data_IF_300338111263
#
_entry.id   IF_300338111263
#
_cell.length_a   1.000
_cell.length_b   1.000
_cell.length_c   1.000
_cell.angle_alpha   90.00
_cell.angle_beta   90.00
_cell.angle_gamma   90.00
#
_symmetry.space_group_name_H-M   'P 1'
#
loop_
_entity.id
_entity.type
_entity.pdbx_description
1 polymer ?
#
# COMPACT_ATOMS: atom_id res chain seq x y z
N UNK A 1 1.44 34.82 24.29
CA UNK A 1 0.60 36.13 23.81
C UNK A 1 0.49 35.96 22.73
N UNK A 2 -0.82 35.67 21.77
CA UNK A 2 -0.77 36.02 20.38
C UNK A 2 -1.11 37.03 20.34
N UNK A 3 -0.47 37.87 19.60
CA UNK A 3 -0.40 39.41 19.33
C UNK A 3 -1.16 39.74 18.16
N UNK A 4 -2.40 38.91 17.47
CA UNK A 4 -3.04 38.70 16.29
C UNK A 4 -2.35 39.37 15.20
N UNK A 5 -1.36 39.41 15.33
CA UNK A 5 -0.29 40.10 14.08
C UNK A 5 0.02 38.81 13.15
N UNK A 6 -0.24 38.72 11.64
CA UNK A 6 0.42 38.55 10.88
C UNK A 6 1.92 37.50 10.47
N UNK A 7 2.32 36.49 11.01
CA UNK A 7 3.49 36.17 10.50
C UNK A 7 4.05 36.08 9.49
N UNK A 8 5.41 36.60 9.26
CA UNK A 8 6.42 36.62 8.08
C UNK A 8 6.35 35.59 7.56
N UNK A 9 5.17 34.62 7.75
CA UNK A 9 5.43 33.30 6.28
C UNK A 9 4.62 33.66 4.92
N UNK A 10 4.87 33.90 4.42
CA UNK A 10 4.33 33.59 2.71
C UNK A 10 4.25 32.93 1.73
N UNK A 11 3.34 33.30 0.65
CA UNK A 11 3.11 32.26 -0.20
C UNK A 11 4.40 32.54 -1.14
N UNK A 12 5.05 32.04 -1.41
CA UNK A 12 5.90 32.21 -2.66
C UNK A 12 4.96 31.69 -4.26
N UNK A 13 4.37 30.59 -4.28
CA UNK A 13 3.68 30.36 -5.71
C UNK A 13 3.06 28.77 -5.54
N UNK A 14 2.31 28.33 -6.38
CA UNK A 14 1.56 27.23 -6.41
C UNK A 14 2.19 26.28 -7.29
N UNK A 15 2.27 25.14 -7.45
CA UNK A 15 2.78 24.00 -8.45
C UNK A 15 1.59 23.53 -9.46
N UNK A 16 1.72 23.34 -10.65
CA UNK A 16 0.83 22.78 -11.52
C UNK A 16 1.24 21.15 -11.21
N UNK A 17 0.36 20.25 -10.71
CA UNK A 17 0.41 19.19 -10.48
C UNK A 17 -0.49 18.06 -11.44
N UNK A 18 -0.25 16.99 -11.59
CA UNK A 18 -0.59 16.05 -12.70
C UNK A 18 -2.32 15.43 -11.63
N UNK A 19 -2.18 15.56 -10.81
CA UNK A 19 -3.63 15.60 -10.12
C UNK A 19 -3.52 16.19 -8.36
N UNK A 20 -4.74 15.63 -7.56
CA UNK A 20 -4.84 16.91 -6.64
C UNK A 20 -4.81 17.85 -7.07
N UNK A 21 -5.69 18.56 -7.88
CA UNK A 21 -6.09 19.58 -7.94
C UNK A 21 -6.60 20.71 -7.78
N UNK A 22 -6.97 20.01 -6.44
CA UNK A 22 -7.78 20.92 -5.18
C UNK A 22 -7.32 20.88 -4.27
N UNK A 23 -5.93 20.00 -4.00
CA UNK A 23 -4.99 20.38 -2.63
C UNK A 23 -4.13 21.49 -3.44
N UNK A 24 -4.19 23.02 -2.21
CA UNK A 24 -3.04 23.82 -2.56
C UNK A 24 -1.38 22.93 -1.78
N UNK A 25 -0.78 23.40 -3.34
CA UNK A 25 0.77 22.18 -3.32
C UNK A 25 1.30 24.00 -3.72
N UNK A 26 2.59 24.48 -2.46
CA UNK A 26 2.97 25.88 -2.20
C UNK A 26 4.44 25.56 -2.46
N UNK A 27 4.99 26.86 -2.43
CA UNK A 27 6.33 27.37 -1.65
C UNK A 27 5.74 28.39 -0.97
N UNK A 28 6.99 27.89 0.50
CA UNK A 28 6.56 28.90 1.37
C UNK A 28 8.15 29.75 1.35
N UNK A 29 8.13 31.25 2.11
CA UNK A 29 8.78 31.83 2.15
C UNK A 29 9.00 32.28 3.58
N UNK A 30 9.36 32.17 4.55
CA UNK A 30 9.89 32.75 5.78
C UNK A 30 10.86 33.93 5.71
N UNK A 31 10.27 35.03 6.49
CA UNK A 31 11.14 36.05 7.14
C UNK A 31 11.56 36.74 5.64
N UNK A 32 11.08 36.89 4.73
CA UNK A 32 11.13 38.03 3.50
C UNK A 32 11.18 38.98 4.13
N UNK A 33 10.25 39.64 4.52
CA UNK A 33 9.88 41.08 5.38
C UNK A 33 8.30 41.77 4.63
N UNK A 34 7.61 40.71 4.40
CA UNK A 34 6.43 41.22 3.57
C UNK A 34 5.26 41.35 4.86
N UNK A 35 5.71 40.21 6.02
CA UNK A 35 5.17 40.87 7.24
C UNK A 35 6.20 40.97 8.24
N UNK A 36 5.62 42.00 9.17
CA UNK A 36 6.64 42.61 10.06
C UNK A 36 5.93 41.92 11.59
N UNK A 37 6.01 40.70 11.91
CA UNK A 37 5.66 40.54 13.69
C UNK A 37 6.19 41.06 14.38
N UNK A 38 6.14 42.19 15.29
CA UNK A 38 6.39 42.70 16.53
C UNK A 38 7.37 43.84 15.62
N UNK A 39 7.47 44.12 14.85
CA UNK A 39 7.20 45.84 13.78
C UNK A 39 8.93 45.21 13.00
N UNK A 40 8.83 44.41 12.88
CA UNK A 40 10.63 43.71 12.27
C UNK A 40 10.35 42.80 11.02
N UNK A 41 10.85 42.50 10.34
CA UNK A 41 11.11 41.34 9.39
C UNK A 41 11.34 40.02 9.72
N UNK A 42 10.70 39.15 9.62
CA UNK A 42 10.99 37.95 10.38
C UNK A 42 10.11 36.99 10.56
N UNK A 43 10.38 36.04 9.78
CA UNK A 43 9.47 34.52 10.36
C UNK A 43 9.60 34.07 12.07
N UNK A 44 8.27 34.52 13.13
CA UNK A 44 8.45 34.09 14.01
C UNK A 44 8.12 32.31 14.20
N UNK A 45 9.32 32.19 14.79
CA UNK A 45 9.17 30.36 15.52
C UNK A 45 9.30 29.93 16.66
N UNK A 46 8.78 28.88 17.13
CA UNK A 46 8.53 28.27 18.42
C UNK A 46 9.41 27.19 18.50
N UNK A 47 10.21 26.84 19.28
CA UNK A 47 10.81 25.12 19.33
C UNK A 47 9.45 24.01 20.34
N UNK A 48 9.59 23.18 19.50
CA UNK A 48 8.28 22.16 19.74
C UNK A 48 9.54 21.15 20.12
N UNK A 49 9.33 20.94 21.42
CA UNK A 49 10.33 19.81 22.39
C UNK A 49 11.12 20.25 22.26
N UNK A 50 12.37 19.44 22.39
CA UNK A 50 13.84 19.87 23.16
C UNK A 50 14.07 20.00 21.45
N UNK A 51 15.66 20.77 22.27
CA UNK A 51 16.48 21.10 21.15
C UNK A 51 17.30 20.42 19.96
N UNK A 52 17.40 20.68 18.87
CA UNK A 52 18.03 19.75 17.94
C UNK A 52 17.71 17.74 17.91
N UNK A 53 15.69 17.72 18.27
CA UNK A 53 14.90 16.54 17.95
C UNK A 53 13.83 16.21 16.90
N UNK A 54 14.23 18.19 15.94
CA UNK A 54 13.18 17.79 15.47
C UNK A 54 12.67 16.68 14.43
N UNK A 55 13.61 15.54 13.56
CA UNK A 55 13.45 14.94 12.91
C UNK A 55 12.88 13.40 13.94
N UNK A 56 13.22 13.61 15.08
CA UNK A 56 12.53 12.36 15.61
C UNK A 56 10.90 12.72 16.05
N UNK A 57 10.79 14.03 16.71
CA UNK A 57 9.20 14.34 16.21
C UNK A 57 8.33 14.52 15.19
N UNK A 58 8.91 14.91 13.57
CA UNK A 58 8.98 14.76 12.51
C UNK A 58 8.21 13.35 12.10
N UNK A 59 9.04 12.23 12.60
CA UNK A 59 8.78 11.03 12.30
C UNK A 59 7.41 10.33 13.04
N UNK A 60 7.25 10.93 14.62
CA UNK A 60 6.25 9.96 15.32
C UNK A 60 5.04 11.23 14.39
N UNK A 61 5.01 11.92 13.73
CA UNK A 61 4.03 12.20 12.82
C UNK A 61 3.74 11.82 11.37
N UNK A 62 4.92 11.12 11.22
CA UNK A 62 4.97 10.52 9.82
C UNK A 62 4.07 9.19 9.74
N UNK A 63 4.50 8.57 10.89
CA UNK A 63 3.53 7.35 11.05
C UNK A 63 1.93 6.98 10.73
N UNK A 64 1.06 8.09 11.41
CA UNK A 64 -0.03 7.79 11.06
C UNK A 64 -0.24 8.86 9.71
N UNK A 65 0.94 9.59 8.92
CA UNK A 65 0.18 10.15 7.87
C UNK A 65 0.37 9.19 6.74
N UNK A 66 1.84 8.46 7.00
CA UNK A 66 1.77 7.14 6.25
C UNK A 66 0.88 6.55 6.10
N UNK A 67 0.26 5.84 7.22
CA UNK A 67 -0.96 4.99 7.19
C UNK A 67 -2.21 5.72 6.21
N UNK A 68 -2.47 7.05 6.75
CA UNK A 68 -3.53 7.92 5.92
C UNK A 68 -3.52 8.23 4.50
N UNK A 69 -2.26 8.12 3.71
CA UNK A 69 -1.94 8.01 2.41
C UNK A 69 -1.89 6.85 1.88
N UNK A 70 -1.81 5.48 2.50
CA UNK A 70 -2.15 3.97 2.03
C UNK A 70 -3.90 4.00 2.03
N UNK A 71 -4.49 4.54 3.14
CA UNK A 71 -5.91 4.77 3.32
C UNK A 71 -6.71 5.80 1.86
N UNK A 72 -5.73 6.95 1.53
CA UNK A 72 -6.29 7.66 0.76
C UNK A 72 -5.86 7.00 -0.73
N UNK A 73 -4.87 6.39 -1.31
CA UNK A 73 -4.42 5.66 -2.37
C UNK A 73 -5.65 4.35 -2.71
N UNK A 74 -6.00 3.68 -1.34
CA UNK A 74 -7.18 2.54 -1.18
C UNK A 74 -8.06 3.13 -1.71
N UNK A 75 -8.64 3.85 -0.99
CA UNK A 75 -10.40 4.93 -1.27
C UNK A 75 -10.07 5.41 -3.01
N UNK A 76 -9.16 6.08 -3.79
CA UNK A 76 -9.23 6.15 -5.03
C UNK A 76 -9.06 4.71 -6.20
N UNK A 77 -8.44 3.79 -5.90
CA UNK A 77 -8.19 2.36 -6.41
C UNK A 77 -9.74 2.07 -6.02
N UNK A 78 -10.39 2.19 -5.13
CA UNK A 78 -11.70 1.58 -4.48
C UNK A 78 -13.12 2.25 -5.26
N UNK A 79 -12.72 3.65 -5.45
CA UNK A 79 -14.08 3.84 -6.18
C UNK A 79 -13.84 4.04 -7.86
N UNK A 80 -12.59 4.11 -8.34
CA UNK A 80 -12.54 3.56 -9.74
C UNK A 80 -12.70 2.03 -10.01
N UNK A 81 -12.24 1.02 -9.29
CA UNK A 81 -12.95 -0.07 -9.59
C UNK A 81 -14.37 -0.05 -9.46
N UNK A 82 -15.22 0.22 -8.45
CA UNK A 82 -16.76 0.70 -8.43
C UNK A 82 -17.30 1.12 -9.70
N UNK A 83 -16.48 2.17 -10.03
CA UNK A 83 -17.21 2.52 -11.51
C UNK A 83 -16.64 2.11 -12.85
N UNK A 84 -16.03 1.54 -12.63
CA UNK A 84 -15.36 0.12 -13.86
C UNK A 84 -16.56 -1.50 -13.38
N UNK A 85 -16.31 -1.46 -12.54
CA UNK A 85 -17.79 -2.68 -12.24
C UNK A 85 -19.02 -2.12 -12.64
N UNK A 86 -19.49 -0.98 -12.24
CA UNK A 86 -20.66 -0.27 -13.25
C UNK A 86 -20.94 -0.13 -14.59
N UNK A 87 -19.75 0.07 -15.10
CA UNK A 87 -19.90 -0.01 -16.78
C UNK A 87 -19.75 -1.33 -17.06
N UNK A 88 -19.26 -2.28 -16.58
CA UNK A 88 -19.21 -3.37 -17.09
C UNK A 88 -20.29 -4.23 -16.99
N UNK A 89 -21.03 -4.24 -16.76
CA UNK A 89 -22.59 -4.66 -15.90
C UNK A 89 -23.34 -4.11 -17.20
N UNK A 90 -23.02 -2.46 -17.32
CA UNK A 90 -24.05 -1.99 -18.05
C UNK A 90 -23.61 -1.87 -19.92
N UNK A 91 -22.51 -1.75 -20.15
CA UNK A 91 -21.98 -2.38 -21.28
C UNK A 91 -22.03 -3.46 -22.00
N UNK A 92 -23.14 -3.07 -23.18
CA UNK A 92 -23.48 -4.49 -24.19
C UNK A 92 -22.09 -3.86 -25.41
N UNK A 93 -21.08 -5.00 -25.41
CA UNK A 93 -20.10 -5.20 -26.11
C UNK A 93 -19.94 -6.63 -26.83
N UNK A 94 -19.86 -6.73 -27.80
CA UNK A 94 -19.58 -8.51 -28.41
C UNK A 94 -20.46 -9.30 -27.62
N UNK A 95 -19.79 -10.75 -28.79
CA UNK A 95 -20.87 -11.83 -28.32
C UNK A 95 -19.79 -12.98 -27.30
N UNK A 96 -20.61 -13.63 -26.89
CA UNK A 96 -20.04 -14.59 -25.48
C UNK A 96 -18.83 -15.66 -26.17
N UNK A 97 -17.98 -15.75 -26.33
CA UNK A 97 -16.47 -16.34 -26.93
C UNK A 97 -16.86 -17.75 -28.00
N UNK A 98 -17.79 -18.36 -27.19
CA UNK A 98 -18.77 -19.77 -27.53
C UNK A 98 -19.47 -19.48 -29.16
N UNK A 99 -20.22 -18.49 -29.07
CA UNK A 99 -20.58 -17.86 -30.18
C UNK A 99 -20.58 -17.73 -31.23
N UNK A 100 -20.12 -18.39 -32.54
CA UNK A 100 -19.95 -18.15 -33.60
C UNK A 100 -20.72 -17.52 -34.71
N UNK A 101 -21.86 -17.27 -34.37
CA UNK A 101 -22.89 -16.28 -35.44
C UNK A 101 -22.79 -15.10 -34.59
N UNK A 102 -22.63 -14.24 -35.81
CA UNK A 102 -22.73 -13.08 -36.08
C UNK A 102 -24.09 -12.76 -35.85
N UNK A 103 -25.23 -12.61 -35.82
CA UNK A 103 -26.48 -12.46 -35.24
C UNK A 103 -27.25 -12.92 -34.19
N UNK A 104 -25.91 -13.45 -33.05
CA UNK A 104 -26.90 -13.74 -31.73
C UNK A 104 -26.39 -11.75 -30.75
N UNK A 105 -26.72 -11.38 -30.16
CA UNK A 105 -27.13 -10.45 -29.09
C UNK A 105 -25.96 -10.01 -28.81
N UNK A 106 -25.40 -8.82 -28.44
CA UNK A 106 -24.48 -8.15 -27.78
C UNK A 106 -24.50 -8.79 -26.33
N UNK A 107 -23.33 -9.03 -25.26
CA UNK A 107 -23.61 -9.26 -23.94
C UNK A 107 -22.78 -7.96 -23.30
N UNK A 108 -23.61 -7.94 -22.04
CA UNK A 108 -22.31 -6.85 -21.22
C UNK A 108 -20.86 -7.33 -21.18
N UNK A 109 -20.01 -6.50 -20.86
CA UNK A 109 -18.26 -6.65 -21.04
C UNK A 109 -18.09 -7.64 -19.82
N UNK A 110 -18.83 -7.51 -18.60
CA UNK A 110 -18.25 -8.14 -17.28
C UNK A 110 -18.66 -9.52 -17.82
N UNK A 111 -19.27 -9.97 -18.96
CA UNK A 111 -19.10 -11.30 -19.68
C UNK A 111 -18.17 -11.79 -19.91
N UNK A 112 -17.34 -11.12 -20.62
CA UNK A 112 -15.78 -11.55 -20.88
C UNK A 112 -14.51 -11.77 -20.01
N UNK A 113 -14.03 -12.78 -20.45
CA UNK A 113 -13.08 -13.56 -19.41
C UNK A 113 -12.18 -12.52 -18.94
N UNK A 114 -10.94 -11.49 -20.22
CA UNK A 114 -10.28 -10.75 -19.55
C UNK A 114 -10.86 -9.43 -18.71
N UNK A 115 -12.36 -8.96 -18.81
CA UNK A 115 -13.06 -7.73 -18.15
C UNK A 115 -12.99 -8.74 -16.75
N UNK A 116 -13.42 -9.66 -16.61
CA UNK A 116 -13.66 -10.56 -14.99
C UNK A 116 -12.58 -10.70 -14.44
N UNK A 117 -11.07 -10.90 -15.63
CA UNK A 117 -9.88 -10.98 -14.48
C UNK A 117 -9.34 -9.61 -14.16
N UNK A 118 -9.73 -8.43 -15.01
CA UNK A 118 -9.01 -6.97 -14.72
C UNK A 118 -10.24 -6.54 -13.65
N UNK A 119 -11.23 -6.96 -13.35
CA UNK A 119 -12.44 -6.50 -12.56
C UNK A 119 -12.19 -7.08 -11.24
N UNK A 120 -11.92 -8.67 -10.97
CA UNK A 120 -10.62 -9.50 -10.14
C UNK A 120 -9.39 -9.25 -9.40
N UNK A 121 -8.95 -8.63 -10.26
CA UNK A 121 -7.51 -8.30 -9.59
C UNK A 121 -7.65 -6.87 -9.18
N UNK A 122 -8.70 -6.23 -9.32
CA UNK A 122 -8.65 -4.47 -9.13
C UNK A 122 -9.65 -5.16 -7.84
N UNK A 123 -10.87 -5.82 -7.42
CA UNK A 123 -11.22 -6.26 -6.09
C UNK A 123 -10.60 -6.53 -5.21
N UNK A 124 -9.34 -7.58 -5.91
CA UNK A 124 -8.40 -8.21 -4.40
C UNK A 124 -7.44 -7.48 -4.64
N UNK A 125 -6.84 -5.91 -4.81
CA UNK A 125 -6.07 -5.10 -4.66
C UNK A 125 -7.10 -4.19 -3.70
N UNK A 126 -8.10 -3.41 -4.30
CA UNK A 126 -8.44 -2.46 -3.19
C UNK A 126 -9.44 -3.50 -1.41
N UNK A 127 -9.74 -3.66 -1.87
CA UNK A 127 -10.28 -4.68 -0.90
C UNK A 127 -9.05 -5.47 0.14
N UNK A 128 -7.94 -5.85 -0.54
CA UNK A 128 -6.92 -6.34 0.51
C UNK A 128 -6.34 -5.04 0.98
N UNK A 129 -6.00 -3.98 0.52
CA UNK A 129 -5.39 -2.59 0.83
C UNK A 129 -6.45 -2.15 1.87
N UNK A 130 -7.79 -2.12 1.79
CA UNK A 130 -8.56 -1.05 2.50
C UNK A 130 -8.58 -2.50 4.08
N UNK A 131 -8.48 -3.53 3.74
CA UNK A 131 -8.32 -4.45 5.20
C UNK A 131 -7.02 -4.10 5.81
N UNK A 132 -6.42 -4.09 5.10
CA UNK A 132 -5.01 -4.01 5.61
C UNK A 132 -5.09 -2.71 6.49
N UNK A 133 -5.42 -1.02 6.31
CA UNK A 133 -5.43 0.12 6.41
C UNK A 133 -6.16 -0.05 7.40
N UNK A 134 -7.47 -0.43 7.53
CA UNK A 134 -8.08 -0.70 8.63
C UNK A 134 -7.36 -1.26 9.75
N UNK A 135 -6.69 -2.67 9.50
CA UNK A 135 -5.95 -3.05 10.46
C UNK A 135 -4.94 -2.17 11.15
N UNK A 136 -4.09 -1.66 10.27
CA UNK A 136 -3.24 -0.64 11.22
C UNK A 136 -4.03 0.74 11.49
N UNK A 137 -4.95 0.77 11.34
CA UNK A 137 -5.64 1.71 11.89
C UNK A 137 -6.64 1.62 13.92
N UNK A 138 -6.41 -0.02 13.47
CA UNK A 138 -7.19 -0.74 14.99
C UNK A 138 -5.76 -0.65 15.98
N UNK A 139 -4.50 -1.06 15.14
CA UNK A 139 -3.39 -0.34 15.99
C UNK A 139 -3.04 0.66 16.40
N UNK A 140 -3.11 2.08 15.47
CA UNK A 140 -2.73 3.08 15.63
C UNK A 140 -3.76 3.47 16.99
N UNK A 141 -5.07 3.33 17.20
CA UNK A 141 -5.91 3.48 18.15
C UNK A 141 -5.30 2.61 19.28
N UNK A 142 -5.31 1.10 19.21
CA UNK A 142 -4.40 0.47 20.22
C UNK A 142 -3.41 1.08 21.22
N UNK A 143 -2.24 1.44 20.17
CA UNK A 143 -0.82 2.10 20.68
C UNK A 143 -1.69 3.26 21.46
N UNK A 144 -2.14 4.02 20.92
CA UNK A 144 -2.86 5.68 21.96
C UNK A 144 -3.76 5.53 23.24
N UNK A 145 -4.69 4.17 22.76
CA UNK A 145 -5.93 4.06 23.54
C UNK A 145 -5.87 2.58 24.56
N UNK A 146 -4.84 1.91 24.03
CA UNK A 146 -4.99 0.20 25.05
C UNK A 146 -4.58 0.08 25.99
N UNK A 147 -5.72 -0.67 26.65
CA UNK A 147 -5.84 -0.57 27.73
C UNK A 147 -4.63 -1.12 28.82
N UNK A 148 -3.41 -1.87 28.23
CA UNK A 148 -2.54 -2.17 28.92
C UNK A 148 -1.45 -1.99 28.50
N UNK A 149 0.01 -1.66 28.73
CA UNK A 149 1.26 -1.46 28.65
C UNK A 149 1.82 -2.67 27.34
N UNK A 150 1.67 -3.20 27.71
CA UNK A 150 1.57 -4.79 27.10
C UNK A 150 1.09 -4.44 24.86
N UNK A 151 -0.26 -4.26 25.52
CA UNK A 151 -1.48 -4.17 23.98
C UNK A 151 -0.51 -2.61 23.75
N UNK A 152 -0.11 -1.89 24.00
CA UNK A 152 0.60 -0.27 23.53
C UNK A 152 1.79 -0.70 22.83
N UNK A 153 2.79 -1.87 23.18
CA UNK A 153 4.10 -1.58 23.44
C UNK A 153 3.86 -3.09 21.94
N UNK A 154 2.96 -3.98 21.76
CA UNK A 154 2.34 -5.15 20.97
C UNK A 154 2.04 -4.16 19.40
N UNK A 155 1.37 -3.63 19.31
CA UNK A 155 0.73 -2.50 18.38
C UNK A 155 1.70 -1.85 17.82
N UNK A 156 2.82 -0.85 18.49
CA UNK A 156 3.74 0.04 18.59
C UNK A 156 4.47 -0.93 17.72
N UNK A 157 4.87 -2.13 18.61
CA UNK A 157 6.44 -3.39 17.34
C UNK A 157 5.63 -3.43 16.12
N UNK A 158 4.36 -3.98 16.33
CA UNK A 158 3.51 -4.06 14.38
C UNK A 158 3.72 -2.96 13.72
N UNK A 159 3.01 -1.95 14.39
CA UNK A 159 3.13 -0.49 13.35
C UNK A 159 4.26 -0.23 13.21
N UNK A 160 5.46 -0.34 13.42
CA UNK A 160 7.01 -0.05 13.00
C UNK A 160 7.14 -0.66 11.57
N UNK A 161 6.91 -2.52 11.70
CA UNK A 161 7.33 -3.21 10.12
C UNK A 161 5.72 -2.65 9.60
N UNK A 162 4.73 -2.51 10.02
CA UNK A 162 3.44 -2.56 8.65
C UNK A 162 3.31 -1.48 8.52
N UNK A 163 3.38 -0.45 8.74
CA UNK A 163 3.35 1.70 8.48
C UNK A 163 4.27 1.15 7.02
N UNK A 164 5.26 1.54 6.67
CA UNK A 164 5.51 1.39 4.85
C UNK A 164 5.29 0.52 4.40
N UNK A 165 4.50 -0.62 4.53
CA UNK A 165 3.77 -1.73 3.37
C UNK A 165 2.11 -1.05 3.92
N UNK A 166 1.79 -0.50 4.73
CA UNK A 166 0.48 0.13 4.60
C UNK A 166 0.34 1.09 3.60
N UNK A 167 1.59 2.04 3.76
CA UNK A 167 1.55 3.45 2.66
C UNK A 167 2.14 2.51 1.20
N UNK A 168 3.21 1.69 1.11
CA UNK A 168 3.45 1.53 -0.12
C UNK A 168 2.66 0.90 -0.92
N UNK A 169 2.17 -0.56 -0.53
CA UNK A 169 1.59 -1.40 -1.46
C UNK A 169 0.16 -1.46 -1.79
N UNK A 170 -0.86 -0.41 -1.05
CA UNK A 170 -1.60 0.40 -1.70
C UNK A 170 -1.63 1.47 -2.46
N UNK A 171 -0.72 2.14 -2.21
CA UNK A 171 -0.30 3.19 -3.39
C UNK A 171 0.24 2.65 -4.85
N UNK A 172 0.77 1.56 -4.80
CA UNK A 172 1.43 1.12 -6.37
C UNK A 172 0.36 -0.13 -6.54
N UNK A 173 -0.82 -0.80 -5.73
CA UNK A 173 -1.95 -2.03 -6.24
C UNK A 173 -3.15 -1.48 -6.50
N UNK A 174 -3.52 0.16 -5.65
CA UNK A 174 -4.96 0.89 -5.93
C UNK A 174 -4.65 1.30 -7.00
N UNK A 175 -3.30 1.86 -7.09
CA UNK A 175 -2.95 2.73 -8.96
C UNK A 175 -3.00 2.24 -9.96
N UNK A 176 -2.73 0.61 -9.77
CA UNK A 176 -3.03 -0.07 -10.92
C UNK A 176 -4.57 -0.48 -11.05
N UNK A 177 -5.04 -0.89 -10.13
CA UNK A 177 -6.51 -1.01 -9.58
C UNK A 177 -7.34 0.44 -10.59
N UNK A 178 -6.86 1.39 -10.70
CA UNK A 178 -7.20 2.67 -11.63
C UNK A 178 -6.70 2.14 -12.95
N UNK A 179 -5.70 1.85 -13.49
CA UNK A 179 -4.99 1.60 -14.51
C UNK A 179 -6.15 0.84 -15.12
N UNK A 180 -6.69 -0.47 -14.72
CA UNK A 180 -7.10 -1.34 -14.92
C UNK A 180 -9.14 -1.01 -15.07
N UNK A 181 -9.37 -0.02 -14.06
CA UNK A 181 -10.49 0.89 -14.20
C UNK A 181 -10.68 1.65 -15.58
N UNK A 182 -9.83 2.12 -16.33
CA UNK A 182 -9.32 3.24 -17.61
C UNK A 182 -9.31 1.74 -18.67
N UNK A 183 -9.10 0.94 -18.53
CA UNK A 183 -8.82 -0.32 -19.64
C UNK A 183 -10.23 -1.03 -19.38
N UNK A 184 -11.04 -1.44 -18.37
CA UNK A 184 -12.38 -1.63 -18.52
C UNK A 184 -13.24 -0.82 -19.24
N UNK A 185 -13.21 0.48 -19.18
CA UNK A 185 -14.15 1.86 -20.31
C UNK A 185 -13.44 1.74 -21.56
N UNK A 186 -12.53 1.42 -22.02
CA UNK A 186 -11.75 1.52 -23.08
C UNK A 186 -11.50 2.77 -23.57
N UNK A 187 -12.06 3.76 -24.78
CA UNK A 187 -11.69 4.35 -24.84
C UNK A 187 -12.28 5.44 -24.16
N UNK A 188 -13.72 5.62 -23.42
CA UNK A 188 -14.01 6.13 -22.71
C UNK A 188 -13.60 6.55 -21.20
N UNK A 189 -12.52 5.43 -21.04
CA UNK A 189 -11.77 5.50 -19.81
C UNK A 189 -10.45 6.53 -19.95
N UNK A 190 -10.35 6.91 -21.17
CA UNK A 190 -9.36 8.08 -21.72
C UNK A 190 -9.38 9.72 -21.68
N UNK A 191 -11.32 9.59 -21.37
CA UNK A 191 -11.73 10.75 -21.81
C UNK A 191 -12.49 11.44 -20.66
N UNK A 192 -12.76 12.44 -20.16
CA UNK A 192 -13.13 13.01 -18.56
C UNK A 192 -14.31 12.89 -18.88
N UNK A 193 -15.39 12.79 -19.34
CA UNK A 193 -16.43 12.25 -19.06
C UNK A 193 -16.91 11.27 -17.73
N UNK A 194 -15.43 10.26 -17.54
CA UNK A 194 -15.66 9.74 -16.68
C UNK A 194 -14.85 9.33 -15.75
N UNK A 195 -15.07 9.53 -14.69
CA UNK A 195 -13.66 9.89 -13.60
C UNK A 195 -12.85 9.17 -13.26
N UNK A 196 -13.12 7.74 -13.83
CA UNK A 196 -11.73 7.00 -13.61
C UNK A 196 -10.11 7.89 -13.93
N UNK A 197 -10.19 8.23 -14.92
CA UNK A 197 -9.03 9.39 -15.18
C UNK A 197 -8.19 10.00 -14.28
N UNK A 198 -9.17 10.59 -13.45
CA UNK A 198 -8.66 11.42 -12.34
C UNK A 198 -8.73 10.80 -11.40
N UNK A 199 -8.92 9.41 -11.05
CA UNK A 199 -8.70 8.66 -9.92
C UNK A 199 -7.09 8.69 -10.07
N UNK A 200 -7.20 7.96 -11.36
CA UNK A 200 -5.86 7.14 -11.63
C UNK A 200 -4.56 8.60 -11.65
N UNK A 201 -4.64 9.57 -12.20
CA UNK A 201 -4.08 11.19 -11.61
C UNK A 201 -3.75 11.35 -10.19
N UNK A 202 -4.42 11.74 -9.45
CA UNK A 202 -4.44 11.56 -8.25
C UNK A 202 -3.58 10.32 -7.43
N UNK A 203 -4.29 9.42 -7.85
CA UNK A 203 -3.32 8.53 -6.91
C UNK A 203 -2.17 7.96 -7.30
N UNK A 204 -1.26 8.71 -8.33
CA UNK A 204 -0.28 8.49 -8.93
C UNK A 204 0.66 9.31 -8.07
N UNK A 205 0.20 10.32 -7.29
CA UNK A 205 1.34 11.04 -5.56
C UNK A 205 1.63 10.43 -5.18
N UNK A 206 0.50 8.71 -4.38
CA UNK A 206 0.69 7.96 -3.71
C UNK A 206 1.66 8.01 -3.22
N UNK A 207 2.36 7.16 -4.53
CA UNK A 207 3.79 6.62 -4.49
C UNK A 207 4.85 7.37 -4.61
N UNK A 208 4.63 8.84 -4.31
CA UNK A 208 5.83 9.79 -4.18
C UNK A 208 5.96 10.77 -2.79
N UNK A 209 5.03 10.93 -2.10
CA UNK A 209 4.92 11.74 -1.15
C UNK A 209 4.61 11.13 -0.20
N UNK A 210 4.90 11.38 1.32
CA UNK A 210 5.32 11.10 2.68
C UNK A 210 6.42 9.89 2.59
N UNK A 211 7.54 10.18 1.97
CA UNK A 211 8.38 8.92 1.13
C UNK A 211 7.83 8.33 0.27
N UNK A 212 8.96 8.33 -0.90
CA UNK A 212 9.17 7.81 -2.35
C UNK A 212 8.72 5.58 -1.81
N UNK A 213 8.58 5.36 -2.79
CA UNK A 213 8.09 3.94 -2.45
C UNK A 213 9.67 2.84 -2.22
N UNK A 214 10.38 3.53 -3.18
CA UNK A 214 12.05 3.21 -2.64
C UNK A 214 12.43 3.36 -1.24
N UNK A 215 11.90 4.69 -0.65
CA UNK A 215 12.53 5.10 0.51
C UNK A 215 11.89 4.19 2.02
N UNK A 216 10.84 3.51 1.31
CA UNK A 216 9.90 3.10 2.16
C UNK A 216 10.19 1.52 2.55
N UNK A 217 11.15 1.47 1.36
CA UNK A 217 11.83 -0.27 1.03
C UNK A 217 12.91 0.05 1.67
N UNK A 218 14.12 1.12 1.64
CA UNK A 218 14.62 1.41 2.53
C UNK A 218 14.42 1.36 3.72
N UNK A 219 13.22 2.19 4.36
CA UNK A 219 12.76 2.14 5.85
C UNK A 219 12.90 0.67 6.26
N UNK A 220 11.83 -0.08 5.52
CA UNK A 220 11.59 -1.30 5.97
C UNK A 220 12.64 -2.13 6.33
N UNK A 221 13.25 -2.12 5.34
CA UNK A 221 14.29 -3.54 5.06
C UNK A 221 16.14 -2.82 6.07
N UNK A 222 15.81 -1.83 5.87
CA UNK A 222 17.29 -0.96 6.77
C UNK A 222 17.15 -0.89 7.90
N UNK A 223 15.67 -0.47 8.51
CA UNK A 223 15.27 -0.17 10.19
C UNK A 223 14.49 -0.75 10.43
N UNK A 224 13.24 -0.95 9.86
CA UNK A 224 12.48 -1.69 10.77
C UNK A 224 11.90 -2.85 11.04
N UNK A 225 12.48 -3.50 10.04
CA UNK A 225 12.88 -5.47 10.43
C UNK A 225 13.48 -5.80 11.23
N UNK A 226 14.75 -4.98 11.76
CA UNK A 226 15.94 -5.01 12.46
C UNK A 226 15.76 -4.47 13.94
N UNK A 227 15.17 -3.41 13.80
CA UNK A 227 15.13 -2.72 14.99
C UNK A 227 14.74 -3.20 16.53
N UNK A 228 15.21 -3.10 17.55
CA UNK A 228 14.96 -3.63 18.45
C UNK A 228 15.41 -5.44 18.39
N UNK A 229 15.96 -5.93 17.67
CA UNK A 229 16.67 -7.21 17.40
C UNK A 229 15.90 -7.75 16.72
N UNK A 230 15.15 -7.33 15.77
CA UNK A 230 14.13 -7.83 14.74
C UNK A 230 12.48 -8.24 15.59
N UNK A 231 12.53 -7.40 16.69
CA UNK A 231 11.61 -7.55 17.54
C UNK A 231 9.87 -7.72 16.39
N UNK A 232 10.03 -6.43 15.95
CA UNK A 232 8.14 -6.07 15.28
C UNK A 232 8.26 -7.51 14.03
N UNK A 233 9.64 -7.65 13.48
CA UNK A 233 9.49 -8.97 12.64
C UNK A 233 8.49 -10.31 13.18
N UNK A 234 9.76 -10.33 14.54
CA UNK A 234 9.57 -11.80 14.67
C UNK A 234 7.44 -11.40 15.26
N UNK A 235 7.60 -10.68 16.24
CA UNK A 235 5.94 -10.43 15.78
C UNK A 235 4.87 -10.89 14.82
N UNK A 236 4.99 -9.83 13.93
CA UNK A 236 4.30 -9.84 12.92
C UNK A 236 4.50 -11.63 12.31
N UNK A 237 5.70 -12.14 12.28
CA UNK A 237 5.56 -13.91 11.89
C UNK A 237 4.72 -14.23 12.68
N UNK A 238 4.73 -14.46 14.16
CA UNK A 238 3.95 -15.18 14.89
C UNK A 238 2.62 -14.78 14.76
N UNK A 239 2.16 -13.49 14.57
CA UNK A 239 0.76 -13.23 14.17
C UNK A 239 0.16 -13.83 12.79
N UNK A 240 1.43 -13.54 11.30
CA UNK A 240 0.69 -14.16 10.81
C UNK A 240 0.15 -15.71 11.11
N UNK A 241 1.17 -16.75 11.57
CA UNK A 241 1.70 -17.58 11.88
C UNK A 241 0.35 -18.60 12.49
N UNK A 242 -0.17 -17.22 13.39
CA UNK A 242 -1.81 -17.84 14.29
C UNK A 242 -2.75 -18.05 12.98
N UNK A 243 -2.62 -16.95 12.13
CA UNK A 243 -3.96 -17.23 11.27
C UNK A 243 -3.77 -18.49 10.22
N UNK A 244 -2.54 -18.75 9.46
CA UNK A 244 -2.32 -19.71 9.10
C UNK A 244 -2.53 -21.18 9.62
N UNK A 245 -2.36 -21.16 11.37
CA UNK A 245 -2.61 -22.64 12.34
C UNK A 245 -4.38 -22.29 11.69
N UNK A 246 -4.89 -21.75 11.76
CA UNK A 246 -6.07 -21.41 12.12
C UNK A 246 -6.76 -21.79 10.53
N UNK A 247 -6.19 -21.56 10.03
CA UNK A 247 -6.77 -21.70 7.94
C UNK A 247 -6.55 -23.19 8.21
N UNK A 248 -5.33 -23.73 8.67
CA UNK A 248 -4.83 -24.82 8.60
C UNK A 248 -6.13 -26.28 9.36
N UNK A 249 -6.48 -25.64 10.55
CA UNK A 249 -7.37 -26.54 11.69
C UNK A 249 -8.63 -26.12 11.00
N UNK A 250 -9.15 -25.25 9.80
CA UNK A 250 -10.75 -25.31 9.71
C UNK A 250 -10.71 -26.43 8.19
N UNK A 251 -9.77 -26.92 7.73
CA UNK A 251 -9.43 -27.58 6.71
C UNK A 251 -10.02 -27.53 5.18
N UNK A 252 -10.13 -28.14 4.24
CA UNK A 252 -10.51 -28.13 3.24
C UNK A 252 -9.70 -26.77 2.11
N UNK A 253 -10.32 -25.75 1.25
CA UNK A 253 -9.53 -24.89 0.44
C UNK A 253 -8.97 -24.12 1.98
N UNK A 254 -9.17 -23.38 3.03
CA UNK A 254 -8.43 -22.51 3.71
C UNK A 254 -7.22 -23.56 4.26
N UNK A 255 -7.30 -24.42 4.65
CA UNK A 255 -5.89 -25.35 5.06
C UNK A 255 -5.02 -25.13 3.88
N UNK A 256 -5.23 -25.50 2.19
CA UNK A 256 -4.43 -25.40 1.30
C UNK A 256 -3.95 -24.09 1.41
N UNK A 257 -4.88 -22.98 1.68
CA UNK A 257 -3.87 -21.32 1.37
C UNK A 257 -2.97 -21.88 2.44
N UNK A 258 -3.64 -22.09 3.69
CA UNK A 258 -2.85 -21.32 4.90
C UNK A 258 -1.22 -22.53 4.99
N UNK A 259 -1.41 -23.31 4.30
CA UNK A 259 0.04 -24.18 4.55
C UNK A 259 0.78 -23.37 3.22
N UNK A 260 0.24 -22.89 2.38
CA UNK A 260 1.02 -22.08 1.39
C UNK A 260 1.60 -20.85 1.69
N UNK A 261 0.92 -20.12 2.62
CA UNK A 261 0.75 -19.04 2.95
C UNK A 261 2.36 -19.14 4.14
N UNK A 262 2.13 -20.21 5.11
CA UNK A 262 3.03 -20.62 5.82
C UNK A 262 4.05 -20.78 5.83
N UNK A 263 4.39 -21.54 4.57
CA UNK A 263 6.19 -21.41 3.96
C UNK A 263 6.32 -20.14 3.60
N UNK A 264 5.56 -19.05 3.35
CA UNK A 264 6.72 -17.98 2.63
C UNK A 264 6.53 -16.83 3.94
N UNK A 265 5.76 -17.33 4.98
CA UNK A 265 5.54 -16.57 6.60
C UNK A 265 6.66 -16.57 7.41
N UNK A 266 7.45 -18.44 6.92
CA UNK A 266 8.69 -18.64 7.29
C UNK A 266 9.67 -18.39 6.67
N UNK A 267 9.83 -18.28 5.11
CA UNK A 267 10.88 -17.79 4.37
C UNK A 267 11.72 -16.05 4.72
N UNK A 268 10.74 -15.33 5.36
CA UNK A 268 10.72 -13.93 5.42
C UNK A 268 11.55 -13.61 6.20
N UNK A 269 11.71 -14.30 7.24
CA UNK A 269 12.81 -14.36 8.50
C UNK A 269 14.32 -14.58 8.04
N UNK A 270 13.82 -15.57 7.56
CA UNK A 270 15.44 -16.16 6.96
C UNK A 270 16.06 -15.49 5.47
N UNK A 271 15.16 -14.99 4.70
CA UNK A 271 15.47 -13.90 3.67
C UNK A 271 16.00 -13.02 4.01
N UNK A 272 15.75 -12.03 4.74
CA UNK A 272 16.10 -10.79 5.64
C UNK A 272 17.10 -11.18 6.69
N UNK A 273 17.49 -12.10 7.30
CA UNK A 273 18.65 -12.60 8.13
C UNK A 273 19.76 -12.81 6.95
N UNK A 274 19.90 -13.37 6.11
CA UNK A 274 20.65 -13.84 4.94
C UNK A 274 20.80 -12.08 4.25
N UNK A 275 20.24 -11.12 3.87
CA UNK A 275 20.52 -10.01 3.42
C UNK A 275 21.33 -9.41 4.82
N UNK A 276 20.95 -9.36 5.86
CA UNK A 276 21.59 -8.79 6.89
C UNK A 276 23.25 -9.14 6.93
N UNK A 277 23.27 -10.40 7.22
CA UNK A 277 24.78 -11.08 7.33
C UNK A 277 25.45 -10.87 5.99
N UNK A 278 25.07 -10.38 4.97
CA UNK A 278 25.90 -9.87 3.83
C UNK A 278 26.92 -8.86 4.43
N UNK A 279 28.04 -9.07 4.15
CA UNK A 279 29.24 -7.81 4.24
C UNK A 279 29.06 -6.47 4.02
N UNK A 280 28.12 -6.22 3.27
CA UNK A 280 28.17 -4.62 2.55
C UNK A 280 26.56 -4.24 2.71
N UNK A 281 26.68 -3.03 3.39
CA UNK A 281 25.25 -2.71 4.02
C UNK A 281 24.61 -2.35 2.39
N UNK A 282 25.27 -1.72 1.34
CA UNK A 282 25.06 -1.42 -0.32
C UNK A 282 24.29 -2.64 -0.60
N UNK A 283 25.16 -3.62 -0.89
CA UNK A 283 24.38 -4.72 -1.21
C UNK A 283 23.20 -5.56 -0.68
N UNK A 284 23.19 -4.80 0.52
CA UNK A 284 22.00 -5.34 1.44
C UNK A 284 21.01 -4.57 1.16
N UNK A 285 20.72 -3.41 1.10
CA UNK A 285 19.89 -2.46 0.54
C UNK A 285 19.67 -2.12 -1.01
N UNK A 286 20.33 -2.86 -2.06
CA UNK A 286 20.36 -2.43 -3.35
C UNK A 286 18.61 -2.84 -4.20
N UNK A 287 18.27 -3.97 -3.85
CA UNK A 287 17.15 -4.37 -3.55
C UNK A 287 16.09 -3.99 -2.92
N UNK A 288 16.31 -2.94 -2.10
CA UNK A 288 15.15 -2.87 -0.90
C UNK A 288 13.62 -2.58 -1.18
N UNK A 289 13.59 -2.30 -2.84
CA UNK A 289 12.04 -2.21 -2.99
C UNK A 289 11.66 -3.70 -3.47
N UNK A 290 12.00 -4.83 -3.55
CA UNK A 290 11.97 -6.08 -4.32
C UNK A 290 11.39 -6.62 -2.95
N UNK A 291 12.24 -5.85 -1.56
CA UNK A 291 11.91 -6.92 -0.48
C UNK A 291 10.41 -6.04 0.09
N UNK A 292 10.15 -4.86 0.09
CA UNK A 292 8.98 -4.13 0.19
C UNK A 292 7.85 -4.76 -0.47
N UNK A 293 8.07 -5.42 -1.95
CA UNK A 293 7.37 -5.91 -2.78
C UNK A 293 7.05 -6.95 -2.24
N UNK A 294 8.05 -8.06 -1.58
CA UNK A 294 7.87 -9.16 -1.53
C UNK A 294 7.25 -9.33 0.14
N UNK A 295 7.76 -8.85 0.56
CA UNK A 295 6.87 -8.72 2.22
C UNK A 295 5.61 -8.07 2.28
N UNK A 296 5.42 -7.05 1.20
CA UNK A 296 4.05 -6.90 1.55
C UNK A 296 3.17 -7.44 0.61
N UNK A 297 3.22 -8.62 -0.59
CA UNK A 297 2.51 -9.27 -0.78
C UNK A 297 2.53 -10.77 0.39
N UNK A 298 3.07 -11.05 0.98
CA UNK A 298 3.23 -12.23 2.08
C UNK A 298 2.26 -11.31 3.39
N UNK A 299 2.48 -10.37 3.49
CA UNK A 299 1.02 -9.54 4.63
C UNK A 299 -0.15 -9.83 3.59
N UNK A 300 -0.27 -9.01 2.42
CA UNK A 300 -1.57 -9.19 1.85
C UNK A 300 -2.35 -10.55 1.77
N UNK A 301 -1.45 -11.17 1.60
CA UNK A 301 -2.24 -12.66 1.56
C UNK A 301 -2.53 -13.46 3.05
N UNK A 302 -2.05 -12.93 4.00
CA UNK A 302 -2.59 -12.74 5.50
C UNK A 302 -3.59 -12.33 5.60
N UNK A 303 -3.77 -11.06 5.19
CA UNK A 303 -4.72 -10.10 5.37
C UNK A 303 -6.07 -10.74 5.03
N UNK A 304 -6.17 -11.25 3.55
CA UNK A 304 -6.88 -11.91 2.77
C UNK A 304 -7.14 -13.04 3.57
N UNK A 305 -6.11 -14.32 4.05
CA UNK A 305 -6.41 -15.35 4.74
C UNK A 305 -7.36 -15.08 5.92
N UNK A 306 -7.21 -14.18 6.89
CA UNK A 306 -7.89 -13.18 8.01
C UNK A 306 -9.67 -13.14 7.20
N UNK A 307 -9.17 -12.64 6.28
CA UNK A 307 -10.76 -12.61 5.34
C UNK A 307 -11.84 -13.72 4.70
N UNK A 308 -10.84 -14.67 4.77
CA UNK A 308 -11.66 -16.15 4.03
C UNK A 308 -12.12 -16.77 5.32
N UNK A 309 -10.84 -16.65 6.36
CA UNK A 309 -11.61 -17.50 7.70
C UNK A 309 -13.07 -16.64 8.17
N UNK A 310 -12.88 -15.52 8.45
CA UNK A 310 -14.37 -14.77 8.58
C UNK A 310 -15.63 -15.05 7.53
N UNK A 311 -15.11 -15.12 6.33
CA UNK A 311 -16.66 -15.59 5.49
C UNK A 311 -16.15 -17.04 5.75
N UNK A 312 -15.83 -18.11 6.16
CA UNK A 312 -15.98 -19.41 6.68
C UNK A 312 -17.41 -19.61 7.08
N UNK A 313 -17.97 -20.93 6.20
CA UNK A 313 -18.95 -21.30 6.48
C UNK A 313 -20.14 -20.08 6.38
N UNK A 314 -20.25 -19.05 5.62
CA UNK A 314 -21.47 -18.05 5.51
C UNK A 314 -21.33 -17.96 3.54
N UNK A 315 -22.63 -17.76 3.45
CA UNK A 315 -23.12 -18.08 2.17
C UNK A 315 -23.49 -16.86 1.49
N UNK A 316 -23.64 -16.36 -0.21
CA UNK A 316 -24.47 -15.35 -0.80
C UNK A 316 -23.26 -14.51 -1.76
N UNK A 317 -23.23 -13.77 -2.44
CA UNK A 317 -22.54 -12.98 -3.48
C UNK A 317 -21.48 -12.41 -2.55
N UNK A 318 -21.76 -11.88 -1.24
CA UNK A 318 -20.62 -11.07 -1.01
C UNK A 318 -19.62 -11.95 -0.87
N UNK A 319 -20.01 -12.91 0.44
CA UNK A 319 -18.75 -13.87 0.79
C UNK A 319 -18.64 -14.61 0.02
N UNK A 320 -18.86 -15.14 -1.77
CA UNK A 320 -18.38 -15.86 -2.62
C UNK A 320 -17.73 -14.86 -3.26
N UNK A 321 -17.91 -14.05 -3.31
CA UNK A 321 -16.76 -12.68 -3.95
C UNK A 321 -15.86 -12.52 -3.14
N UNK A 322 -15.75 -12.35 -1.94
CA UNK A 322 -14.49 -12.51 -0.77
C UNK A 322 -13.77 -13.88 -0.89
N UNK A 323 -14.52 -15.03 -1.16
CA UNK A 323 -13.37 -16.16 -1.60
C UNK A 323 -13.02 -16.18 -2.86
N UNK A 324 -13.73 -15.55 -3.82
CA UNK A 324 -12.88 -15.46 -5.21
C UNK A 324 -11.94 -14.64 -5.37
N UNK A 325 -11.64 -13.80 -4.93
CA UNK A 325 -10.89 -12.35 -4.55
C UNK A 325 -9.66 -13.20 -3.87
N UNK A 326 -10.01 -13.47 -2.99
CA UNK A 326 -9.01 -14.35 -1.75
C UNK A 326 -7.90 -15.43 -2.58
N UNK A 327 -9.07 -16.32 -3.28
CA UNK A 327 -8.30 -17.21 -4.36
C UNK A 327 -7.38 -16.27 -5.30
N UNK A 328 -8.08 -15.35 -5.69
CA UNK A 328 -7.19 -14.41 -7.04
C UNK A 328 -5.66 -14.62 -6.25
N UNK A 329 -5.90 -13.85 -5.37
CA UNK A 329 -4.71 -13.71 -4.63
C UNK A 329 -3.65 -14.13 -4.77
N UNK A 330 -3.95 -15.69 -3.62
CA UNK A 330 -3.25 -16.68 -3.70
C UNK A 330 -2.65 -17.27 -4.87
N UNK A 331 -3.32 -17.30 -6.04
CA UNK A 331 -3.32 -18.01 -7.38
C UNK A 331 -2.00 -17.18 -8.06
N UNK A 332 -2.71 -15.82 -8.36
CA UNK A 332 -2.32 -15.29 -9.28
C UNK A 332 -1.03 -14.31 -8.59
N UNK A 333 -1.34 -13.43 -7.52
CA UNK A 333 0.07 -12.68 -6.82
C UNK A 333 0.94 -13.25 -6.34
N UNK A 334 0.35 -14.66 -5.13
CA UNK A 334 1.04 -14.62 -3.89
C UNK A 334 2.33 -15.58 -4.60
N UNK A 335 2.40 -15.93 -5.76
CA UNK A 335 3.05 -16.89 -6.53
C UNK A 335 4.50 -15.95 -7.01
N UNK A 336 4.05 -14.96 -7.27
CA UNK A 336 5.59 -13.82 -7.48
C UNK A 336 6.52 -13.52 -6.58
N UNK A 337 6.11 -13.66 -4.95
CA UNK A 337 6.91 -13.66 -3.87
C UNK A 337 8.41 -14.58 -3.86
N UNK A 338 7.71 -15.64 -4.74
CA UNK A 338 8.97 -17.25 -4.70
C UNK A 338 10.23 -16.39 -5.13
N UNK A 339 10.21 -15.60 -6.79
CA UNK A 339 10.96 -14.69 -7.77
C UNK A 339 11.57 -14.14 -6.72
N UNK A 340 10.72 -13.09 -6.50
CA UNK A 340 11.32 -11.89 -5.57
C UNK A 340 12.59 -12.26 -4.61
N UNK A 341 11.82 -13.67 -3.85
CA UNK A 341 13.17 -13.84 -2.67
C UNK A 341 14.29 -14.78 -3.42
N UNK A 342 14.02 -15.39 -4.36
CA UNK A 342 14.94 -15.95 -5.08
C UNK A 342 16.31 -14.73 -5.34
N UNK A 343 16.07 -13.81 -5.89
CA UNK A 343 16.46 -13.10 -5.92
C UNK A 343 16.92 -12.21 -5.15
N UNK A 344 16.38 -11.79 -3.94
CA UNK A 344 17.19 -10.93 -2.71
C UNK A 344 17.98 -12.19 -2.12
N UNK A 345 17.61 -13.63 -2.15
CA UNK A 345 18.69 -14.47 -1.01
C UNK A 345 19.82 -14.71 -2.33
N UNK A 346 19.98 -14.40 -3.68
CA UNK A 346 21.31 -14.46 -4.19
C UNK A 346 22.04 -13.03 -3.68
N UNK A 347 21.76 -11.74 -3.41
CA UNK A 347 22.07 -10.76 -3.07
C UNK A 347 22.67 -10.32 -4.46
N UNK A 348 21.20 -9.94 -5.69
CA UNK A 348 22.15 -9.48 -6.47
C UNK A 348 22.77 -8.18 -7.05
N UNK A 349 23.67 -7.70 -7.45
CA UNK A 349 24.26 -6.11 -7.14
C UNK A 349 24.35 -6.21 -8.82
N UNK A 350 23.83 -6.42 -9.88
CA UNK A 350 23.22 -6.05 -10.92
C UNK A 350 23.17 -4.50 -11.20
N UNK A 351 22.06 -4.09 -10.16
CA UNK A 351 21.51 -2.87 -10.36
C UNK A 351 22.39 -2.00 -9.60
N UNK A 352 23.27 -2.24 -8.60
CA UNK A 352 24.42 -1.42 -7.74
C UNK A 352 25.69 -1.46 -8.39
N UNK A 353 25.89 -2.10 -9.26
CA UNK A 353 27.31 -2.42 -10.47
C UNK A 353 27.01 -1.35 -11.84
N UNK A 354 26.35 -0.75 -11.73
CA UNK A 354 25.81 -0.23 -12.83
C UNK A 354 26.62 1.14 -12.94
N UNK A 355 27.46 1.92 -13.72
CA UNK A 355 28.29 2.62 -13.73
C UNK A 355 27.23 3.54 -14.74
N UNK A 356 27.33 5.33 -13.57
CA UNK A 356 26.53 5.81 -14.35
C UNK A 356 27.02 6.23 -15.67
N UNK A 357 28.22 5.81 -16.03
CA UNK A 357 28.70 6.43 -17.36
C UNK A 357 28.19 5.32 -18.77
N UNK A 358 27.45 3.96 -17.97
CA UNK A 358 26.63 2.66 -18.73
C UNK A 358 25.03 3.09 -18.94
N UNK A 359 24.46 4.09 -18.54
CA UNK A 359 23.26 4.29 -18.72
C UNK A 359 23.10 5.27 -20.42
#
# INVERSE_FOLDING_TARGET
>A
VETGERNDVVLAGLNHKMGFRGTVNTMLNFGEGVHRPGGQPGAVGHLVGEPHQGLKYMFHMMNEARVGVGLGATALGYTGFLHALDYAKGRPQGRPVNAKDPASPQVPIIEHPDVRRMLLASKAYVEGALALNLYCGRLLDEQATGETAAIRTESTLLLDVLTPIAKSWPSQWCLEANSLAIQVLGGYGYTREYPVEQFYRDNRLNPIHEGTHGIQGLDLLGRKVVMQGGAGLALLTQTMQRTTALAMAAGGELAELGAELEVLVRRVPATTMALFTAADLQVSLANSSVYLEAVGHVVLAWIWLEQLLAADGREGDFYDGKRQAGRFFFRWELPKVAAALALLESLDTTTLDMSPAWF
#
